data_IF_166387003953
#
_entry.id   IF_166387003953
#
_cell.length_a   1.000
_cell.length_b   1.000
_cell.length_c   1.000
_cell.angle_alpha   90.00
_cell.angle_beta   90.00
_cell.angle_gamma   90.00
#
_symmetry.space_group_name_H-M   'P 1'
#
loop_
_entity.id
_entity.type
_entity.pdbx_description
1 polymer ?
#
# COMPACT_ATOMS: atom_id res chain seq x y z
N UNK A 1 -8.19 -16.93 38.72
CA UNK A 1 -9.42 -16.38 38.19
C UNK A 1 -8.52 -15.46 37.61
N UNK A 2 -8.19 -14.84 35.97
CA UNK A 2 -7.35 -14.08 35.22
C UNK A 2 -8.55 -12.82 35.41
N UNK A 3 -7.77 -11.89 36.70
CA UNK A 3 -8.71 -10.13 36.14
C UNK A 3 -8.67 -10.15 35.10
N UNK A 4 -9.83 -9.29 34.78
CA UNK A 4 -10.52 -8.39 33.33
C UNK A 4 -9.42 -7.71 32.92
N UNK A 5 -8.32 -7.31 33.49
CA UNK A 5 -7.65 -6.26 33.04
C UNK A 5 -5.79 -7.08 32.97
N UNK A 6 -6.29 -8.45 33.07
CA UNK A 6 -5.34 -8.88 32.53
C UNK A 6 -5.28 -9.58 31.10
N UNK A 7 -6.71 -10.07 30.99
CA UNK A 7 -7.08 -10.83 29.64
C UNK A 7 -7.24 -9.61 28.65
N UNK A 8 -7.51 -8.59 29.10
CA UNK A 8 -7.49 -6.88 28.11
C UNK A 8 -6.03 -6.68 28.06
N UNK A 9 -5.37 -6.58 28.84
CA UNK A 9 -3.50 -7.13 28.12
C UNK A 9 -3.14 -7.93 27.11
N UNK A 10 -3.57 -9.09 27.56
CA UNK A 10 -3.16 -10.38 26.47
C UNK A 10 -3.55 -10.01 25.21
N UNK A 11 -5.07 -9.56 25.31
CA UNK A 11 -5.81 -9.47 24.13
C UNK A 11 -4.94 -8.26 22.84
N UNK A 12 -4.57 -6.80 24.25
CA UNK A 12 -3.97 -5.98 23.29
C UNK A 12 -2.41 -6.24 22.75
N UNK A 13 -1.65 -6.93 23.74
CA UNK A 13 -0.57 -7.62 23.51
C UNK A 13 -0.73 -9.04 22.22
N UNK A 14 -1.69 -9.39 22.03
CA UNK A 14 -2.21 -10.16 21.19
C UNK A 14 -2.50 -9.50 19.49
N UNK A 15 -2.50 -8.04 19.80
CA UNK A 15 -2.64 -7.31 18.38
C UNK A 15 -1.33 -7.09 18.13
N UNK A 16 -0.58 -6.30 19.06
CA UNK A 16 0.67 -5.92 18.17
C UNK A 16 1.46 -7.28 17.62
N UNK A 17 1.36 -8.56 18.61
CA UNK A 17 2.04 -9.66 18.01
C UNK A 17 1.52 -10.28 16.44
N UNK A 18 0.51 -10.00 16.36
CA UNK A 18 -0.57 -10.00 15.15
C UNK A 18 0.47 -8.92 14.20
N UNK A 19 0.27 -7.60 14.16
CA UNK A 19 1.10 -6.84 13.35
C UNK A 19 2.02 -7.38 13.52
N UNK A 20 3.24 -7.83 14.28
CA UNK A 20 4.62 -7.86 13.96
C UNK A 20 4.87 -8.88 13.26
N UNK A 21 3.64 -9.87 12.78
CA UNK A 21 4.26 -11.04 12.17
C UNK A 21 4.01 -10.78 10.82
N UNK A 22 3.34 -9.23 10.47
CA UNK A 22 4.06 -8.66 9.25
C UNK A 22 5.88 -8.56 8.81
N UNK A 23 6.49 -8.33 9.53
CA UNK A 23 8.06 -8.30 9.69
C UNK A 23 8.53 -9.79 9.01
N UNK A 24 7.84 -10.49 9.70
CA UNK A 24 8.01 -11.94 9.03
C UNK A 24 7.76 -12.17 8.25
N UNK A 25 6.69 -11.96 7.25
CA UNK A 25 6.08 -11.96 5.99
C UNK A 25 7.25 -10.84 5.06
N UNK A 26 7.34 -9.49 5.59
CA UNK A 26 8.61 -8.67 5.35
C UNK A 26 9.89 -9.67 4.75
N UNK A 27 10.18 -10.37 5.73
CA UNK A 27 11.42 -11.28 5.98
C UNK A 27 11.54 -13.19 4.57
N UNK A 28 10.17 -12.94 4.32
CA UNK A 28 9.73 -14.23 3.42
C UNK A 28 9.85 -13.63 2.15
N UNK A 29 9.33 -12.09 1.76
CA UNK A 29 9.36 -11.57 0.96
C UNK A 29 10.84 -11.13 0.11
N UNK A 30 11.68 -10.60 1.53
CA UNK A 30 13.02 -10.73 0.66
C UNK A 30 13.63 -11.92 0.46
N UNK A 31 13.58 -12.93 0.93
CA UNK A 31 14.04 -14.49 0.66
C UNK A 31 13.23 -14.78 -0.62
N UNK A 32 12.37 -14.59 -0.92
CA UNK A 32 12.06 -14.99 -1.77
C UNK A 32 12.73 -14.36 -3.38
N UNK A 33 12.85 -13.16 -2.99
CA UNK A 33 13.52 -12.11 -3.42
C UNK A 33 15.04 -12.27 -3.94
N UNK A 34 15.88 -12.83 -3.28
CA UNK A 34 16.81 -13.54 -2.77
C UNK A 34 17.38 -14.67 -3.66
N UNK A 35 16.30 -15.38 -3.54
CA UNK A 35 16.22 -16.70 -4.63
C UNK A 35 15.80 -16.94 -5.84
N UNK A 36 15.28 -15.59 -6.43
CA UNK A 36 15.00 -15.07 -7.70
C UNK A 36 13.37 -15.50 -8.31
N UNK A 37 13.06 -15.71 -7.02
CA UNK A 37 10.86 -16.04 -6.81
C UNK A 37 10.26 -14.70 -7.20
N UNK A 38 10.03 -14.12 -8.08
CA UNK A 38 8.87 -12.89 -8.26
C UNK A 38 7.35 -13.04 -7.53
N UNK A 39 6.52 -14.05 -8.12
CA UNK A 39 5.23 -14.75 -7.68
C UNK A 39 5.47 -14.93 -6.11
N UNK A 40 6.31 -15.71 -5.52
CA UNK A 40 6.08 -15.68 -4.17
C UNK A 40 6.93 -14.59 -3.35
N UNK A 41 7.83 -13.45 -3.60
CA UNK A 41 8.20 -12.15 -3.30
C UNK A 41 6.26 -11.65 -3.66
N UNK A 42 5.83 -11.41 -4.66
CA UNK A 42 4.55 -10.86 -4.38
C UNK A 42 3.35 -11.21 -3.49
N UNK A 43 3.25 -12.92 -3.48
CA UNK A 43 2.75 -13.48 -2.28
C UNK A 43 2.43 -13.16 -1.41
N UNK A 44 4.43 -13.06 -0.46
CA UNK A 44 4.41 -12.82 0.80
C UNK A 44 3.97 -11.41 0.60
N UNK A 45 4.23 -10.26 0.10
CA UNK A 45 3.75 -8.85 0.10
C UNK A 45 2.17 -8.99 0.47
N UNK A 46 1.40 -9.88 -0.43
CA UNK A 46 0.18 -10.06 -0.38
C UNK A 46 -0.23 -10.55 1.10
N UNK A 47 0.03 -11.37 1.38
CA UNK A 47 0.18 -11.83 2.97
C UNK A 47 0.06 -10.68 3.97
N UNK A 48 1.25 -9.94 3.84
CA UNK A 48 1.94 -8.86 4.59
C UNK A 48 0.13 -7.65 4.56
N UNK A 49 0.07 -7.15 2.96
CA UNK A 49 -1.57 -6.44 3.25
C UNK A 49 -2.55 -7.04 3.86
N UNK A 50 -3.38 -8.27 4.27
CA UNK A 50 -3.79 -8.70 4.80
C UNK A 50 -3.69 -8.44 6.39
N UNK A 51 -2.43 -8.69 6.79
CA UNK A 51 -2.16 -8.22 7.95
C UNK A 51 -2.27 -7.07 8.42
N UNK A 52 -1.95 -6.13 7.39
CA UNK A 52 -2.47 -4.84 7.75
C UNK A 52 -3.66 -4.24 8.02
N UNK A 53 -4.19 -4.88 6.62
CA UNK A 53 -5.83 -4.96 6.33
C UNK A 53 -6.81 -5.02 8.17
N UNK A 54 -5.97 -6.20 8.62
CA UNK A 54 -6.70 -6.53 9.84
C UNK A 54 -6.73 -6.16 11.05
N UNK A 55 -4.89 -5.80 11.20
CA UNK A 55 -4.31 -5.29 12.52
C UNK A 55 -4.80 -4.09 13.13
N UNK A 56 -5.39 -2.88 12.54
CA UNK A 56 -5.72 -1.71 12.61
C UNK A 56 -7.27 -1.90 13.86
N UNK A 57 -7.81 -2.95 12.76
CA UNK A 57 -9.50 -3.47 13.21
C UNK A 57 -9.15 -4.52 14.59
N UNK A 58 -7.84 -5.22 14.37
CA UNK A 58 -8.02 -6.05 15.61
C UNK A 58 -7.87 -4.68 17.10
N UNK A 59 -6.71 -3.44 16.81
CA UNK A 59 -6.13 -2.93 17.89
C UNK A 59 -7.08 -2.31 18.05
N UNK A 60 -8.15 -1.52 17.42
CA UNK A 60 -9.34 -0.81 18.25
C UNK A 60 -10.35 -1.61 18.12
N UNK A 61 -10.68 -2.48 18.33
CA UNK A 61 -11.46 -3.65 19.03
C UNK A 61 -10.82 -3.88 20.32
N UNK A 62 -9.82 -3.71 20.78
CA UNK A 62 -9.10 -4.11 21.64
C UNK A 62 -9.07 -2.81 22.43
N UNK A 63 -8.74 -1.92 22.15
CA UNK A 63 -8.79 -0.18 22.47
C UNK A 63 -7.07 -0.36 23.14
N UNK A 64 -6.15 -1.00 22.66
CA UNK A 64 -4.62 -0.96 22.28
C UNK A 64 -4.36 0.34 23.22
N UNK A 65 -4.23 1.60 23.08
CA UNK A 65 -4.37 2.64 23.76
C UNK A 65 -4.58 2.73 25.14
N UNK A 66 -5.42 2.25 25.53
CA UNK A 66 -6.30 2.93 26.82
C UNK A 66 -5.59 1.22 27.65
N UNK A 67 -5.35 0.39 26.97
CA UNK A 67 -4.94 -0.75 27.81
C UNK A 67 -2.81 -0.86 27.98
N UNK A 68 -2.28 -0.41 27.09
CA UNK A 68 -1.54 -0.89 26.92
C UNK A 68 -0.48 0.85 26.38
N UNK A 69 -0.58 1.96 27.50
CA UNK A 69 0.02 3.03 27.14
C UNK A 69 1.31 3.32 27.01
N UNK A 70 2.43 2.07 27.51
CA UNK A 70 3.37 2.37 26.85
C UNK A 70 4.20 1.88 26.24
N UNK A 71 3.28 0.89 25.19
CA UNK A 71 3.98 0.65 23.73
C UNK A 71 2.80 1.06 22.85
N UNK A 72 4.13 2.09 21.35
CA UNK A 72 3.32 2.28 20.47
C UNK A 72 2.83 2.06 19.03
N UNK A 73 1.98 1.34 19.04
CA UNK A 73 1.82 0.30 18.26
C UNK A 73 1.66 1.13 16.66
N UNK A 74 1.76 2.58 16.69
CA UNK A 74 1.99 3.09 15.55
C UNK A 74 3.17 3.01 15.07
N UNK A 75 4.37 3.22 15.77
CA UNK A 75 5.75 3.35 14.97
C UNK A 75 5.55 2.01 14.96
N UNK A 76 5.33 0.63 15.23
CA UNK A 76 5.40 -0.69 15.12
C UNK A 76 4.76 -0.58 13.39
N UNK A 77 3.51 -0.41 13.61
CA UNK A 77 3.14 -0.12 12.26
C UNK A 77 3.93 0.47 11.16
N UNK A 78 4.26 1.46 11.16
CA UNK A 78 4.65 2.27 10.30
C UNK A 78 6.25 1.37 9.80
N UNK A 79 6.99 0.96 10.81
CA UNK A 79 8.10 0.08 10.30
C UNK A 79 8.03 -0.80 9.43
N UNK A 80 6.74 -1.48 9.97
CA UNK A 80 6.51 -2.79 8.96
C UNK A 80 6.36 -2.21 7.56
N UNK A 81 4.96 -1.34 7.50
CA UNK A 81 4.72 -0.39 6.73
C UNK A 81 5.96 -0.20 5.34
N UNK A 82 6.86 0.60 6.58
CA UNK A 82 7.83 1.05 5.40
C UNK A 82 8.53 -0.12 4.73
N UNK A 83 8.66 -1.19 5.10
CA UNK A 83 9.15 -2.75 4.88
C UNK A 83 8.33 -2.95 3.62
N UNK A 84 7.16 -2.86 3.57
CA UNK A 84 6.17 -3.91 2.73
C UNK A 84 5.53 -2.38 1.92
N UNK A 85 5.12 -2.18 2.37
CA UNK A 85 4.77 -0.72 1.31
C UNK A 85 5.93 -0.12 0.13
N UNK A 86 6.94 0.04 0.79
CA UNK A 86 8.54 0.92 0.05
C UNK A 86 9.45 0.19 -0.45
N UNK A 87 10.29 -0.54 0.62
CA UNK A 87 11.38 -0.89 0.81
C UNK A 87 11.71 -2.25 -0.22
N UNK A 88 10.82 -3.29 0.27
CA UNK A 88 10.70 -4.41 -0.48
C UNK A 88 10.52 -4.15 -2.19
N UNK A 89 9.21 -3.50 -2.15
CA UNK A 89 8.85 -3.24 -3.65
C UNK A 89 9.81 -2.55 -4.53
N UNK A 90 10.71 -1.70 -3.33
CA UNK A 90 11.82 -1.42 -4.41
C UNK A 90 13.02 -1.83 -4.78
N UNK A 91 13.25 -3.01 -3.77
CA UNK A 91 14.28 -4.06 -4.56
C UNK A 91 13.56 -5.13 -5.30
N UNK A 92 12.32 -4.91 -5.26
CA UNK A 92 11.44 -5.94 -6.45
C UNK A 92 11.70 -4.91 -7.57
N UNK A 93 11.86 -3.79 -7.71
CA UNK A 93 11.61 -3.10 -9.09
C UNK A 93 13.03 -3.20 -9.59
N UNK A 94 14.32 -2.90 -8.74
CA UNK A 94 15.30 -2.80 -9.28
C UNK A 94 15.90 -4.43 -9.41
N UNK A 95 15.49 -5.42 -9.24
CA UNK A 95 15.17 -6.84 -9.10
C UNK A 95 14.99 -7.31 -10.54
N UNK A 96 14.05 -6.52 -11.04
CA UNK A 96 12.81 -7.57 -11.69
C UNK A 96 12.07 -6.66 -12.60
N UNK A 97 12.22 -5.58 -12.94
CA UNK A 97 11.66 -4.81 -13.97
C UNK A 97 12.78 -3.80 -14.40
N UNK A 98 12.54 -3.99 -15.83
CA UNK A 98 13.82 -3.31 -16.96
C UNK A 98 13.11 -1.71 -16.57
N UNK A 99 14.53 -1.19 -16.64
CA UNK A 99 14.78 0.34 -16.23
C UNK A 99 15.80 1.00 -17.24
N UNK A 100 15.49 2.11 -17.79
CA UNK A 100 16.97 3.06 -18.50
C UNK A 100 18.09 2.34 -17.78
N UNK A 101 19.12 2.24 -18.73
CA UNK A 101 20.71 1.87 -18.44
C UNK A 101 21.20 3.24 -17.60
N UNK A 102 22.11 3.02 -16.43
CA UNK A 102 22.45 3.93 -15.16
C UNK A 102 21.12 4.84 -14.77
N UNK A 103 20.00 4.03 -15.23
CA UNK A 103 19.06 4.94 -13.97
C UNK A 103 18.25 3.85 -12.51
N UNK A 104 18.64 2.74 -12.95
CA UNK A 104 17.87 1.79 -11.65
C UNK A 104 18.14 2.28 -9.93
N UNK A 105 19.56 2.91 -9.42
CA UNK A 105 20.25 3.26 -8.64
C UNK A 105 19.18 4.36 -8.30
N UNK A 106 19.45 5.61 -9.15
CA UNK A 106 18.65 6.61 -9.03
C UNK A 106 16.92 6.00 -8.70
N UNK A 107 16.36 5.22 -9.87
CA UNK A 107 15.00 4.97 -9.15
C UNK A 107 14.81 4.42 -8.42
N UNK A 108 15.45 3.85 -7.34
CA UNK A 108 14.93 2.88 -6.32
C UNK A 108 15.58 3.84 -5.27
N UNK A 109 16.53 4.98 -5.05
CA UNK A 109 16.34 6.07 -4.47
C UNK A 109 15.46 6.99 -4.21
N UNK A 110 14.85 7.53 -5.66
CA UNK A 110 13.73 8.42 -5.49
C UNK A 110 12.58 7.71 -4.98
N UNK A 111 12.22 6.80 -5.40
CA UNK A 111 11.25 5.44 -4.52
C UNK A 111 11.74 5.97 -2.80
N UNK A 112 12.71 5.06 -2.57
CA UNK A 112 13.19 5.39 -0.80
C UNK A 112 12.67 6.88 -0.22
N UNK A 113 13.45 7.54 -0.77
CA UNK A 113 13.55 9.19 -0.25
C UNK A 113 12.02 9.82 -0.23
N UNK A 114 11.59 9.65 -1.57
CA UNK A 114 9.88 10.04 -1.47
C UNK A 114 8.58 9.78 -0.28
N UNK A 115 8.90 8.25 -0.01
CA UNK A 115 8.21 7.88 0.36
C UNK A 115 8.04 7.93 2.24
N UNK A 116 9.74 8.84 2.64
CA UNK A 116 10.07 9.34 4.02
C UNK A 116 9.25 10.34 3.72
N UNK A 117 9.05 11.06 3.13
CA UNK A 117 8.28 12.91 2.94
C UNK A 117 7.10 12.02 2.96
N UNK A 118 6.64 11.18 2.41
CA UNK A 118 5.29 10.67 2.99
C UNK A 118 4.84 10.55 4.16
N UNK A 119 5.72 9.13 4.64
CA UNK A 119 5.23 8.98 5.75
C UNK A 119 5.26 10.01 6.95
N UNK A 120 6.31 10.56 7.18
CA UNK A 120 6.73 11.80 7.89
C UNK A 120 5.44 13.03 8.01
N UNK A 121 4.41 12.67 7.08
CA UNK A 121 3.86 14.07 6.88
C UNK A 121 2.64 14.00 7.69
N UNK A 122 2.90 14.62 9.09
CA UNK A 122 1.82 14.72 9.71
C UNK A 122 0.59 15.37 9.48
N UNK A 123 -0.15 15.98 8.06
CA UNK A 123 -1.13 16.12 7.60
C UNK A 123 -1.25 15.09 6.11
N UNK A 124 -0.65 14.03 6.42
CA UNK A 124 -1.06 12.60 5.08
C UNK A 124 -2.15 12.79 4.67
N UNK A 125 -3.39 12.91 5.96
CA UNK A 125 -4.78 12.10 5.71
C UNK A 125 -5.62 13.69 5.64
N UNK A 126 -6.59 13.78 4.72
CA UNK A 126 -7.78 15.13 4.47
C UNK A 126 -8.51 14.49 5.95
N UNK A 127 -9.32 15.17 6.04
CA UNK A 127 -10.84 15.56 6.87
C UNK A 127 -12.09 13.88 6.51
N UNK A 128 -11.70 13.66 5.30
CA UNK A 128 -12.69 12.64 4.98
C UNK A 128 -11.78 11.19 4.56
N UNK A 129 -10.74 11.54 5.53
CA UNK A 129 -9.96 10.41 5.28
C UNK A 129 -9.21 9.70 3.74
N UNK A 130 -9.19 10.52 2.64
CA UNK A 130 -8.33 10.81 1.94
C UNK A 130 -6.89 10.65 2.29
N UNK A 131 -5.80 10.25 1.58
CA UNK A 131 -4.74 10.26 1.46
C UNK A 131 -4.17 11.55 0.86
N UNK A 132 -3.28 12.61 1.40
CA UNK A 132 -3.04 13.96 0.53
C UNK A 132 -1.63 13.67 0.10
N UNK A 133 -1.42 13.68 -1.40
CA UNK A 133 -0.47 13.18 -2.12
C UNK A 133 -0.45 11.69 -2.05
N UNK A 134 0.70 11.50 -3.15
CA UNK A 134 0.71 9.52 -3.50
C UNK A 134 1.21 9.00 -2.29
N UNK A 135 0.09 7.43 -1.20
CA UNK A 135 0.38 7.53 -0.11
C UNK A 135 2.07 6.31 0.05
N UNK A 136 2.81 6.57 -1.42
CA UNK A 136 3.84 5.73 -1.14
C UNK A 136 3.39 4.11 -1.58
N UNK A 137 2.37 3.88 -1.61
CA UNK A 137 1.87 2.09 -2.30
C UNK A 137 2.88 1.58 -3.45
N UNK A 138 3.88 1.68 -3.32
CA UNK A 138 5.02 1.32 -4.03
C UNK A 138 4.58 -0.45 -4.19
N UNK A 139 4.20 -1.07 -3.31
CA UNK A 139 3.67 -2.57 -3.62
C UNK A 139 2.67 -2.46 -4.90
N UNK A 140 1.50 -1.53 -4.74
CA UNK A 140 0.47 -1.66 -5.95
C UNK A 140 1.43 -1.25 -7.01
N UNK A 141 2.39 -0.30 -7.03
CA UNK A 141 3.16 0.07 -8.09
C UNK A 141 3.57 -1.02 -8.95
N UNK A 142 4.57 -1.84 -8.04
CA UNK A 142 5.40 -2.99 -8.30
C UNK A 142 4.48 -4.02 -8.92
N UNK A 143 3.51 -4.39 -8.59
CA UNK A 143 2.73 -5.06 -8.83
C UNK A 143 1.97 -4.61 -10.25
N UNK A 144 1.93 -3.36 -10.29
CA UNK A 144 1.25 -2.88 -11.73
C UNK A 144 2.07 -3.08 -12.97
N UNK A 145 3.13 -2.87 -12.40
CA UNK A 145 4.82 -2.59 -13.44
C UNK A 145 5.20 -4.37 -14.23
N UNK A 146 5.18 -5.16 -12.75
CA UNK A 146 5.40 -6.65 -13.37
C UNK A 146 4.13 -7.56 -13.86
N UNK A 147 2.92 -6.90 -14.01
CA UNK A 147 2.18 -7.80 -14.64
C UNK A 147 1.86 -6.71 -15.32
N UNK A 148 1.32 -6.14 -16.35
CA UNK A 148 2.02 -4.66 -17.32
C UNK A 148 3.10 -5.26 -18.37
N UNK A 149 4.19 -5.42 -17.62
CA UNK A 149 5.60 -5.30 -17.98
C UNK A 149 6.01 -3.99 -19.27
N UNK A 150 5.44 -2.55 -18.83
CA UNK A 150 5.70 -1.16 -19.69
C UNK A 150 7.63 -1.61 -20.22
N UNK A 151 7.75 -0.98 -21.28
CA UNK A 151 9.15 -0.16 -21.91
C UNK A 151 9.99 0.44 -20.53
N UNK A 152 11.45 0.77 -20.42
CA UNK A 152 11.89 0.98 -19.33
C UNK A 152 12.04 2.43 -19.12
N UNK A 153 11.76 3.13 -20.04
CA UNK A 153 11.30 4.75 -20.03
C UNK A 153 10.09 5.00 -20.10
N UNK A 154 8.73 4.09 -20.16
CA UNK A 154 7.65 4.55 -19.48
C UNK A 154 7.79 3.97 -17.52
N UNK A 155 8.15 3.01 -17.17
CA UNK A 155 8.02 2.65 -15.98
C UNK A 155 9.22 3.66 -15.11
N UNK A 156 10.11 4.24 -15.87
CA UNK A 156 11.03 5.44 -14.87
C UNK A 156 10.27 6.56 -15.07
N UNK A 157 9.77 7.28 -15.71
CA UNK A 157 8.68 8.57 -16.22
C UNK A 157 7.74 7.87 -14.98
N UNK A 158 7.20 6.77 -14.85
CA UNK A 158 5.87 6.66 -13.81
C UNK A 158 6.43 6.75 -12.22
N UNK A 159 7.72 6.27 -12.03
CA UNK A 159 8.47 6.25 -10.44
C UNK A 159 8.58 7.86 -10.45
N UNK A 160 8.85 8.62 -11.35
CA UNK A 160 9.22 10.07 -11.54
C UNK A 160 8.28 10.89 -10.64
N UNK A 161 7.26 10.43 -11.99
CA UNK A 161 5.81 11.24 -11.77
C UNK A 161 4.92 11.26 -10.02
N UNK A 162 4.95 9.81 -9.85
CA UNK A 162 4.47 8.91 -8.71
C UNK A 162 5.32 9.96 -7.15
N UNK A 163 6.90 9.86 -7.53
CA UNK A 163 7.61 10.31 -6.24
C UNK A 163 6.92 11.69 -6.51
N UNK A 164 7.00 12.53 -7.06
CA UNK A 164 6.40 13.80 -7.47
C UNK A 164 5.48 14.18 -6.89
N UNK A 165 4.22 13.32 -7.04
CA UNK A 165 2.92 13.53 -6.65
C UNK A 165 2.74 13.28 -4.81
N UNK A 166 3.69 12.70 -4.67
CA UNK A 166 3.79 12.58 -2.83
C UNK A 166 3.65 13.70 -2.37
N UNK A 167 4.52 14.89 -2.71
CA UNK A 167 4.52 16.53 -2.34
C UNK A 167 3.41 17.35 -2.69
N UNK A 168 2.31 17.02 -3.59
CA UNK A 168 1.14 17.28 -3.88
C UNK A 168 0.41 17.82 -3.00
N UNK A 169 -0.96 17.92 -3.29
CA UNK A 169 -2.49 17.91 -2.73
C UNK A 169 -3.52 17.04 -3.54
N UNK A 170 -2.49 16.34 -4.10
CA UNK A 170 -4.08 15.18 -4.68
C UNK A 170 -4.19 14.13 -3.84
N UNK A 171 -5.82 14.06 -4.25
CA UNK A 171 -6.60 13.07 -3.18
C UNK A 171 -6.00 11.71 -3.45
N UNK A 172 -5.63 10.74 -2.45
CA UNK A 172 -5.81 9.25 -3.42
C UNK A 172 -6.82 8.44 -2.15
N UNK A 173 -7.26 7.49 -2.59
CA UNK A 173 -8.72 6.63 -2.05
C UNK A 173 -7.89 5.85 -0.86
N UNK A 174 -8.55 5.83 0.27
CA UNK A 174 -8.62 4.71 0.98
C UNK A 174 -9.55 4.32 1.48
N UNK A 175 -9.52 2.63 0.92
CA UNK A 175 -10.63 2.05 0.30
C UNK A 175 -12.06 1.57 1.44
N UNK A 176 -11.18 1.25 2.98
CA UNK A 176 -11.84 1.42 4.48
C UNK A 176 -12.28 2.03 5.13
N UNK A 177 -11.99 3.50 4.83
CA UNK A 177 -11.73 4.43 5.95
C UNK A 177 -12.47 5.76 4.59
N UNK A 178 -12.60 5.80 4.16
CA UNK A 178 -13.68 7.01 2.88
C UNK A 178 -14.63 6.49 3.02
N UNK A 179 -15.70 7.33 3.52
CA UNK A 179 -17.05 6.63 4.06
C UNK A 179 -18.05 7.20 2.95
N UNK A 180 -17.75 7.67 1.90
CA UNK A 180 -18.44 8.06 0.48
C UNK A 180 -18.35 7.00 -0.37
N UNK A 181 -19.08 6.13 -0.47
CA UNK A 181 -19.05 5.28 -1.21
C UNK A 181 -18.11 3.77 -1.04
N UNK A 182 -18.17 3.96 0.67
CA UNK A 182 -17.26 2.84 1.07
C UNK A 182 -17.70 1.26 0.68
N UNK A 183 -19.10 1.30 0.68
CA UNK A 183 -19.53 -0.62 0.38
C UNK A 183 -18.53 -0.74 -1.29
N UNK A 184 -18.79 0.27 -2.27
CA UNK A 184 -18.56 -0.09 -3.54
C UNK A 184 -16.99 0.21 -3.68
N UNK A 185 -16.05 0.71 -3.14
CA UNK A 185 -14.83 0.76 -2.75
C UNK A 185 -14.54 0.02 -2.42
N UNK A 186 -14.70 -0.63 -1.19
CA UNK A 186 -14.53 -2.19 -0.47
C UNK A 186 -14.93 -3.52 -1.48
N UNK A 187 -15.94 -3.14 -2.47
CA UNK A 187 -15.96 -4.67 -3.49
C UNK A 187 -15.21 -4.14 -4.80
N UNK A 188 -14.64 -3.36 -5.40
CA UNK A 188 -13.60 -2.83 -6.49
C UNK A 188 -12.52 -3.06 -5.76
N UNK A 189 -12.01 -3.04 -4.60
CA UNK A 189 -10.57 -3.63 -3.52
C UNK A 189 -10.77 -4.78 -3.97
N UNK A 190 -11.47 -5.61 -3.13
CA UNK A 190 -11.83 -6.96 -3.39
C UNK A 190 -11.86 -7.96 -4.73
N UNK A 191 -12.29 -7.74 -5.82
CA UNK A 191 -12.24 -7.80 -7.30
C UNK A 191 -11.07 -7.23 -7.78
N UNK A 192 -10.67 -6.08 -7.59
CA UNK A 192 -9.04 -6.43 -8.02
C UNK A 192 -7.89 -6.86 -7.00
N UNK A 193 -8.00 -7.19 -6.14
CA UNK A 193 -6.89 -7.69 -5.26
C UNK A 193 -7.29 -9.69 -6.06
N UNK A 194 -8.63 -10.34 -5.76
CA UNK A 194 -8.74 -11.26 -6.65
C UNK A 194 -8.14 -11.60 -7.90
N UNK A 195 -8.25 -10.51 -8.91
CA UNK A 195 -7.71 -10.46 -9.88
C UNK A 195 -6.30 -10.00 -9.93
N UNK A 196 -5.78 -9.41 -8.90
CA UNK A 196 -4.21 -9.31 -8.74
C UNK A 196 -3.65 -10.93 -8.68
N UNK A 197 -4.37 -11.75 -7.33
CA UNK A 197 -3.78 -12.51 -7.37
C UNK A 197 -3.91 -13.58 -8.22
N UNK A 198 -5.05 -13.62 -9.33
CA UNK A 198 -4.88 -14.60 -10.56
C UNK A 198 -3.62 -14.61 -11.30
N UNK A 199 -3.58 -13.25 -11.60
CA UNK A 199 -2.62 -12.72 -12.52
C UNK A 199 -0.97 -12.84 -12.53
N UNK A 200 -0.64 -12.57 -10.98
CA UNK A 200 0.28 -13.29 -10.49
C UNK A 200 0.59 -14.84 -9.98
N UNK A 201 -0.67 -15.34 -10.17
CA UNK A 201 -0.06 -17.04 -10.17
C UNK A 201 -0.26 -17.77 -11.15
N UNK A 202 -0.37 -17.30 -12.56
CA UNK A 202 -0.35 -17.22 -13.95
C UNK A 202 0.62 -17.29 -14.25
N UNK A 203 1.56 -15.92 -13.71
CA UNK A 203 2.57 -15.14 -15.04
C UNK A 203 3.40 -16.14 -15.20
N UNK A 204 3.63 -15.69 -16.67
CA UNK A 204 3.21 -14.86 -17.42
C UNK A 204 2.33 -14.71 -18.59
N UNK A 205 1.32 -15.67 -18.20
CA UNK A 205 0.24 -16.03 -19.16
C UNK A 205 -1.17 -15.33 -18.64
N UNK A 206 -1.35 -14.00 -19.26
CA UNK A 206 -2.51 -13.65 -18.69
C UNK A 206 -3.74 -13.60 -19.39
N UNK A 207 -4.80 -14.12 -18.87
CA UNK A 207 -6.12 -14.51 -19.35
C UNK A 207 -6.90 -12.93 -19.61
N UNK A 208 -7.19 -12.85 -20.84
CA UNK A 208 -7.65 -11.34 -21.05
C UNK A 208 -8.63 -10.21 -19.95
N UNK A 209 -9.75 -11.80 -20.20
CA UNK A 209 -11.12 -11.38 -19.16
C UNK A 209 -9.96 -10.61 -17.75
N UNK A 210 -9.97 -11.41 -17.20
CA UNK A 210 -9.20 -10.83 -15.48
C UNK A 210 -8.01 -9.78 -15.91
N UNK A 211 -7.63 -9.44 -16.78
CA UNK A 211 -6.20 -8.16 -17.27
C UNK A 211 -7.63 -7.12 -17.07
N UNK A 212 -8.91 -7.46 -18.25
CA UNK A 212 -9.88 -6.22 -18.73
C UNK A 212 -11.05 -5.99 -17.30
N UNK A 213 -10.74 -6.65 -16.35
CA UNK A 213 -11.49 -6.80 -15.07
C UNK A 213 -11.14 -6.23 -14.33
N UNK A 214 -9.34 -6.45 -14.34
CA UNK A 214 -8.36 -5.69 -13.41
C UNK A 214 -8.15 -4.15 -13.82
N UNK A 215 -7.99 -4.23 -14.76
CA UNK A 215 -7.85 -2.92 -15.60
C UNK A 215 -9.26 -1.60 -15.49
N UNK A 216 -10.20 -2.23 -15.24
CA UNK A 216 -11.17 -1.66 -14.96
C UNK A 216 -11.51 -0.92 -13.75
N UNK A 217 -11.18 -2.35 -12.96
CA UNK A 217 -11.10 -2.02 -11.54
C UNK A 217 -9.74 -0.83 -11.27
N UNK A 218 -8.90 -0.82 -11.54
CA UNK A 218 -7.85 0.13 -11.62
C UNK A 218 -8.08 1.82 -12.17
N UNK A 219 -8.77 1.43 -13.04
CA UNK A 219 -9.84 2.69 -13.75
C UNK A 219 -10.63 3.63 -12.79
N UNK A 220 -11.32 2.73 -11.94
CA UNK A 220 -12.32 3.16 -11.17
C UNK A 220 -11.26 3.89 -10.00
N UNK A 221 -10.15 3.08 -9.44
CA UNK A 221 -9.57 3.81 -8.62
C UNK A 221 -9.07 5.26 -8.67
N UNK A 222 -8.60 4.95 -10.00
CA UNK A 222 -7.90 6.63 -11.00
C UNK A 222 -8.49 7.29 -10.57
N UNK A 223 -10.25 7.09 -11.37
CA UNK A 223 -11.28 7.84 -11.56
C UNK A 223 -11.94 8.92 -10.38
N UNK A 224 -11.65 7.80 -8.92
CA UNK A 224 -12.36 8.38 -8.11
C UNK A 224 -11.43 9.51 -7.39
N UNK A 225 -10.18 8.83 -7.28
CA UNK A 225 -8.95 10.14 -7.06
C UNK A 225 -8.84 11.40 -7.69
N UNK A 226 -9.27 11.48 -9.15
CA UNK A 226 -9.21 12.48 -9.93
C UNK A 226 -10.21 13.61 -9.61
N UNK A 227 -11.50 12.86 -9.26
CA UNK A 227 -12.81 13.69 -9.18
C UNK A 227 -12.86 13.90 -7.98
N UNK A 228 -12.44 13.36 -6.73
CA UNK A 228 -12.37 13.92 -5.60
C UNK A 228 -11.14 14.98 -5.65
N UNK A 229 -10.23 14.70 -6.25
CA UNK A 229 -9.30 15.83 -6.48
C UNK A 229 -9.85 17.15 -6.81
N UNK A 230 -10.33 17.22 -8.01
CA UNK A 230 -11.18 18.25 -8.63
C UNK A 230 -12.39 19.04 -7.84
N UNK A 231 -13.00 18.35 -7.29
CA UNK A 231 -14.05 18.86 -6.51
C UNK A 231 -13.04 19.87 -5.42
N UNK A 232 -11.88 19.63 -4.77
CA UNK A 232 -11.69 20.31 -3.88
C UNK A 232 -11.64 21.43 -4.30
N UNK A 233 -10.76 21.16 -5.65
CA UNK A 233 -10.05 22.64 -6.80
C UNK A 233 -10.95 23.50 -6.93
N UNK A 234 -12.07 23.22 -7.46
CA UNK A 234 -13.17 24.02 -7.60
C UNK A 234 -13.84 24.67 -6.40
N UNK A 235 -14.10 23.65 -5.44
CA UNK A 235 -14.76 24.56 -4.02
C UNK A 235 -13.90 25.35 -3.72
N UNK A 236 -12.76 25.53 -3.82
CA UNK A 236 -11.84 26.15 -3.36
C UNK A 236 -11.58 27.72 -4.07
N UNK A 237 -12.21 27.37 -5.47
CA UNK A 237 -11.97 28.97 -6.50
C UNK A 237 -13.40 29.54 -6.37
N UNK A 238 -14.39 29.15 -5.33
CA UNK A 238 -15.40 29.37 -5.08
C UNK A 238 -15.50 30.62 -4.24
N UNK A 239 -14.41 30.11 -3.03
CA UNK A 239 -14.28 31.10 -2.02
C UNK A 239 -13.07 31.91 -2.08
N UNK A 240 -12.57 32.19 -2.99
CA UNK A 240 -11.80 33.59 -3.45
C UNK A 240 -12.56 34.69 -4.02
#
# INVERSE_FOLDING_TARGET
MISTVHIARLKAWGAHGFTATGVVTAFLATLALLENQPTHCLMWLGVALIVDGLDGALARKVNVQSVLPSFDGSVLDLVIDYLTYVFIPALFIYRYIPLPDYTLLLTVSLILVSSLFCFCNVNMKSKDNYFVGFPAAWNVVALCLYIIGPGPWITFLTVIGLALLTVTRMKFLHPFRVRRFMPINIAVTAIWLLCSLSLVLNHPVINPLVMGLWLLMSAYFLGICIWRTALEWFDRSQVK
#
